data_IF_188844884657
#
_entry.id   IF_188844884657
#
_cell.length_a   1.000
_cell.length_b   1.000
_cell.length_c   1.000
_cell.angle_alpha   90.00
_cell.angle_beta   90.00
_cell.angle_gamma   90.00
#
_symmetry.space_group_name_H-M   'P 1'
#
loop_
_entity.id
_entity.type
_entity.pdbx_description
1 polymer ?
#
# COMPACT_ATOMS: atom_id res chain seq x y z
N UNK A 1 12.16 17.12 22.34
CA UNK A 1 12.56 15.82 22.95
C UNK A 1 12.04 14.62 21.95
N UNK A 2 13.15 14.02 21.42
CA UNK A 2 12.27 12.33 20.77
C UNK A 2 11.74 11.55 21.83
N UNK A 3 10.43 11.70 21.06
CA UNK A 3 9.55 10.56 22.51
C UNK A 3 9.62 9.35 22.15
N UNK A 4 10.69 8.97 21.10
CA UNK A 4 11.22 7.25 21.29
C UNK A 4 9.92 7.08 19.70
N UNK A 5 9.51 7.89 18.91
CA UNK A 5 8.43 7.74 17.65
C UNK A 5 9.49 6.78 16.67
N UNK A 6 9.45 5.83 16.16
CA UNK A 6 9.71 5.27 14.60
C UNK A 6 9.18 6.06 14.07
N UNK A 7 8.20 6.67 13.82
CA UNK A 7 7.83 7.17 12.82
C UNK A 7 6.38 8.32 13.02
N UNK A 8 6.68 10.01 12.52
CA UNK A 8 5.72 11.08 12.67
C UNK A 8 5.21 11.46 11.33
N UNK A 9 3.62 11.26 11.35
CA UNK A 9 3.25 11.67 10.11
C UNK A 9 2.08 12.82 10.29
N UNK A 10 2.33 13.72 9.90
CA UNK A 10 1.26 15.14 9.97
C UNK A 10 0.23 14.88 8.92
N UNK A 11 -1.01 14.87 9.23
CA UNK A 11 -1.60 14.61 7.63
C UNK A 11 -2.82 15.86 8.21
N UNK A 12 -3.73 16.21 7.00
CA UNK A 12 -5.41 16.80 7.47
C UNK A 12 -5.78 16.11 8.21
N UNK A 13 -6.46 17.27 9.11
CA UNK A 13 -7.60 16.78 9.93
C UNK A 13 -9.01 16.91 9.28
N UNK A 14 -9.13 17.85 8.03
CA UNK A 14 -10.21 18.85 7.57
C UNK A 14 -10.92 18.71 6.13
N UNK A 15 -10.01 17.98 5.72
CA UNK A 15 -10.06 18.22 4.07
C UNK A 15 -9.64 19.62 3.69
N UNK A 16 -8.77 20.28 4.31
CA UNK A 16 -8.48 21.84 3.46
C UNK A 16 -7.34 21.68 2.80
N UNK A 17 -7.61 22.41 1.81
CA UNK A 17 -6.40 22.09 0.58
C UNK A 17 -5.49 23.08 1.00
N UNK A 18 -3.96 22.58 1.42
CA UNK A 18 -2.64 23.16 1.48
C UNK A 18 -2.16 23.70 -0.17
N UNK A 19 -2.57 24.97 -0.22
CA UNK A 19 -1.64 25.40 -1.65
C UNK A 19 -0.50 25.45 -2.02
N UNK A 20 0.67 25.49 -2.91
CA UNK A 20 1.54 25.21 -2.89
C UNK A 20 2.62 26.48 -1.65
N UNK A 21 3.58 26.42 -1.40
CA UNK A 21 3.80 26.96 0.06
C UNK A 21 5.30 27.83 -1.04
N UNK A 22 5.70 28.54 -0.85
CA UNK A 22 6.98 29.50 -1.34
C UNK A 22 7.77 28.75 -1.08
N UNK A 23 9.18 28.15 -2.20
CA UNK A 23 10.40 27.73 -1.89
C UNK A 23 11.05 28.19 -0.40
N UNK A 24 11.25 26.91 0.48
CA UNK A 24 11.87 26.97 1.84
C UNK A 24 10.77 27.13 2.87
N UNK A 25 9.68 27.20 2.37
CA UNK A 25 8.48 27.61 3.48
C UNK A 25 7.46 26.27 3.71
N UNK A 26 7.60 25.88 4.78
CA UNK A 26 6.49 24.68 5.50
C UNK A 26 5.34 25.23 6.22
N UNK A 27 4.45 24.74 4.95
CA UNK A 27 3.20 25.21 5.66
C UNK A 27 2.32 23.61 6.26
N UNK A 28 2.16 23.74 7.24
CA UNK A 28 0.82 22.74 7.91
C UNK A 28 -0.47 22.97 7.80
N UNK A 29 -1.03 22.39 7.65
CA UNK A 29 -2.51 22.34 8.03
C UNK A 29 -2.99 23.02 9.08
N UNK A 30 -3.94 24.31 9.16
CA UNK A 30 -4.50 24.70 10.58
C UNK A 30 -5.19 23.81 11.37
N UNK A 31 -5.88 22.72 10.93
CA UNK A 31 -6.17 21.54 11.62
C UNK A 31 -5.33 20.40 10.95
N UNK A 32 -4.19 20.13 12.13
CA UNK A 32 -3.43 19.08 11.56
C UNK A 32 -3.78 17.77 12.78
N UNK A 33 -3.75 16.62 12.16
CA UNK A 33 -3.75 15.26 12.84
C UNK A 33 -2.07 15.02 12.42
N UNK A 34 -1.40 14.81 13.88
CA UNK A 34 -0.20 14.13 13.99
C UNK A 34 -0.49 12.65 14.58
N UNK A 35 0.25 11.63 13.67
CA UNK A 35 -0.04 10.19 13.90
C UNK A 35 1.26 9.54 14.47
N UNK A 36 1.75 9.05 15.11
CA UNK A 36 3.26 8.55 15.63
C UNK A 36 3.27 7.17 15.89
N UNK A 37 3.94 6.25 15.76
CA UNK A 37 4.02 5.14 15.56
C UNK A 37 5.25 4.46 16.43
N UNK A 38 5.23 3.62 17.30
CA UNK A 38 5.91 3.39 18.25
C UNK A 38 6.04 1.57 18.66
N UNK A 39 7.28 1.31 18.73
CA UNK A 39 8.06 0.06 18.65
C UNK A 39 7.14 -0.94 19.81
N UNK A 40 6.76 -1.55 19.47
CA UNK A 40 6.34 -2.82 20.20
C UNK A 40 6.73 -2.90 21.55
N UNK A 41 6.21 -3.02 22.92
CA UNK A 41 6.51 -2.91 23.72
C UNK A 41 7.30 -1.54 24.39
N UNK A 42 7.00 -0.54 23.80
CA UNK A 42 6.83 1.05 24.62
C UNK A 42 5.78 0.86 25.24
N UNK A 43 6.11 1.77 26.68
CA UNK A 43 5.70 1.37 27.82
C UNK A 43 4.43 3.31 27.39
N UNK A 44 3.47 2.51 27.15
CA UNK A 44 2.44 3.28 26.27
C UNK A 44 1.63 4.54 28.01
N UNK A 45 1.66 3.85 28.74
CA UNK A 45 0.96 5.37 29.50
C UNK A 45 2.52 6.26 29.86
N UNK A 46 3.67 6.42 30.01
CA UNK A 46 4.48 6.85 30.10
C UNK A 46 4.84 7.84 28.70
N UNK A 47 4.25 7.25 27.26
CA UNK A 47 4.73 8.03 26.36
C UNK A 47 3.58 8.80 25.86
N UNK A 48 1.97 8.41 26.33
CA UNK A 48 0.95 9.04 26.23
C UNK A 48 0.67 10.61 27.36
N UNK A 49 1.47 10.05 28.35
CA UNK A 49 1.35 11.26 29.17
C UNK A 49 2.84 12.49 28.72
N UNK A 50 3.73 11.87 28.42
CA UNK A 50 5.05 12.62 27.82
C UNK A 50 4.71 13.27 26.71
N UNK A 51 3.66 12.46 25.71
CA UNK A 51 3.07 13.30 24.21
C UNK A 51 2.14 14.33 25.01
N UNK A 52 1.19 13.94 25.95
CA UNK A 52 0.28 15.10 26.48
C UNK A 52 0.88 16.72 26.84
N UNK A 53 2.15 16.40 27.65
CA UNK A 53 2.47 17.26 28.05
C UNK A 53 3.53 17.77 27.55
N UNK A 54 4.38 17.38 26.05
CA UNK A 54 5.08 17.82 25.12
C UNK A 54 4.20 18.44 24.40
N UNK A 55 2.60 18.49 23.80
CA UNK A 55 2.12 19.00 23.24
C UNK A 55 0.93 19.82 23.62
N UNK A 56 1.14 19.51 25.11
CA UNK A 56 0.37 20.74 25.21
C UNK A 56 -1.35 20.24 25.29
N UNK A 57 -1.64 18.85 25.22
CA UNK A 57 -2.89 18.65 24.90
C UNK A 57 -3.49 17.64 26.58
N UNK A 58 -4.50 17.21 26.11
CA UNK A 58 -4.68 16.33 27.58
C UNK A 58 -4.69 15.00 26.96
N UNK A 59 -4.27 14.06 27.54
CA UNK A 59 -3.81 12.59 27.41
C UNK A 59 -5.34 11.96 27.13
N UNK A 60 -6.45 12.44 27.33
CA UNK A 60 -7.76 12.39 26.85
C UNK A 60 -8.47 12.38 25.18
N UNK A 61 -7.17 13.38 25.17
CA UNK A 61 -7.78 14.13 23.45
C UNK A 61 -6.69 12.87 22.88
N UNK A 62 -5.65 12.32 23.27
CA UNK A 62 -4.66 11.04 22.35
C UNK A 62 -5.53 9.92 22.33
N UNK A 63 -5.75 9.96 21.17
CA UNK A 63 -5.83 8.42 20.76
C UNK A 63 -5.01 7.15 20.00
N UNK A 64 -5.07 6.28 21.13
CA UNK A 64 -3.81 5.20 20.96
C UNK A 64 -4.71 3.77 20.43
N UNK A 65 -4.07 3.18 19.23
CA UNK A 65 -4.60 1.93 18.94
C UNK A 65 -3.31 0.98 18.87
N UNK A 66 -3.15 -0.30 19.29
CA UNK A 66 -2.29 -1.43 19.00
C UNK A 66 -2.60 -1.89 17.52
N UNK A 67 -1.47 -1.55 17.23
CA UNK A 67 -1.33 -2.26 15.61
C UNK A 67 -0.55 -4.14 15.61
N UNK A 68 -1.32 -4.24 15.49
CA UNK A 68 -0.38 -6.23 15.11
C UNK A 68 0.11 -6.20 14.29
N UNK A 69 1.36 -6.63 14.66
CA UNK A 69 2.19 -7.52 13.56
C UNK A 69 2.18 -8.41 12.93
N UNK A 70 1.88 -7.95 11.84
CA UNK A 70 1.45 -9.09 10.56
C UNK A 70 2.42 -8.99 9.52
N UNK A 71 2.67 -10.05 8.96
CA UNK A 71 3.67 -10.13 7.71
C UNK A 71 2.50 -9.71 6.45
N UNK A 72 2.56 -8.25 6.47
CA UNK A 72 2.05 -7.33 5.43
C UNK A 72 2.08 -7.54 4.05
N UNK A 73 3.52 -8.76 3.84
CA UNK A 73 3.49 -8.93 2.73
C UNK A 73 2.82 -9.97 2.15
N UNK A 74 3.00 -11.25 3.03
CA UNK A 74 2.21 -12.13 3.06
C UNK A 74 0.25 -12.08 3.07
N UNK A 75 -0.16 -11.11 3.75
CA UNK A 75 -0.89 -10.67 3.79
C UNK A 75 -1.76 -10.62 2.50
N UNK A 76 -1.53 -9.55 1.97
CA UNK A 76 -1.51 -9.00 0.89
C UNK A 76 -1.25 -10.10 -0.66
N UNK A 77 -0.32 -10.92 -0.53
CA UNK A 77 -0.36 -11.85 -1.53
C UNK A 77 -1.36 -13.03 -1.84
N UNK A 78 -2.00 -13.13 -0.55
CA UNK A 78 -3.80 -14.05 -0.08
C UNK A 78 -4.72 -13.51 -0.85
N UNK A 79 -4.67 -11.99 -1.12
CA UNK A 79 -5.74 -11.67 -1.40
C UNK A 79 -5.47 -11.53 -3.44
N UNK A 80 -4.01 -11.94 -3.62
CA UNK A 80 -4.03 -11.77 -5.14
C UNK A 80 -4.53 -13.40 -5.90
N UNK A 81 -5.60 -13.48 -6.49
CA UNK A 81 -6.15 -14.49 -7.29
C UNK A 81 -5.45 -14.35 -8.85
N UNK A 82 -5.55 -15.45 -9.45
CA UNK A 82 -5.51 -15.68 -10.99
C UNK A 82 -6.21 -14.66 -11.42
N UNK A 83 -5.93 -14.06 -12.47
CA UNK A 83 -6.88 -13.04 -13.69
C UNK A 83 -6.83 -13.67 -14.52
N UNK A 84 -7.78 -13.62 -15.63
CA UNK A 84 -7.77 -14.00 -16.85
C UNK A 84 -8.21 -12.39 -17.46
N UNK A 85 -7.27 -12.40 -18.67
CA UNK A 85 -7.43 -11.02 -19.69
C UNK A 85 -7.50 -11.91 -21.21
N UNK A 86 -8.49 -11.54 -21.29
CA UNK A 86 -9.65 -12.13 -23.30
C UNK A 86 -9.48 -12.95 -22.77
N UNK A 87 -9.71 -14.42 -23.72
CA UNK A 87 -10.18 -15.87 -23.71
C UNK A 87 -9.61 -16.78 -23.01
N UNK A 88 -8.25 -16.51 -23.42
CA UNK A 88 -7.31 -17.69 -22.88
C UNK A 88 -6.06 -17.19 -21.98
N UNK A 89 -5.65 -16.10 -22.28
CA UNK A 89 -4.49 -15.90 -21.11
C UNK A 89 -4.94 -15.80 -19.61
N UNK A 90 -3.74 -15.88 -18.87
CA UNK A 90 -3.99 -16.15 -17.33
C UNK A 90 -2.65 -15.23 -17.19
N UNK A 91 -2.77 -14.29 -16.04
CA UNK A 91 -1.96 -14.36 -15.08
C UNK A 91 -2.07 -14.91 -13.28
N UNK A 92 -1.04 -15.87 -12.61
CA UNK A 92 -1.88 -16.94 -12.08
C UNK A 92 -0.58 -16.87 -11.16
N UNK A 93 -0.59 -16.53 -9.72
CA UNK A 93 0.47 -16.88 -9.27
C UNK A 93 0.72 -18.18 -8.44
N UNK A 94 2.02 -18.01 -7.70
CA UNK A 94 2.36 -19.53 -7.48
C UNK A 94 1.87 -20.07 -6.73
N UNK A 95 0.18 -19.92 -5.52
CA UNK A 95 -0.29 -20.27 -4.49
C UNK A 95 -1.59 -21.01 -5.35
N UNK A 96 -2.19 -20.29 -6.74
CA UNK A 96 -3.40 -20.81 -7.04
C UNK A 96 -3.44 -21.51 -8.93
N UNK A 97 -3.93 -22.32 -8.88
CA UNK A 97 -3.51 -23.18 -10.19
C UNK A 97 -5.44 -22.49 -11.17
N UNK A 98 -4.93 -22.43 -12.16
CA UNK A 98 -6.11 -22.70 -13.26
C UNK A 98 -6.04 -24.35 -14.02
N UNK A 99 -7.76 -24.33 -13.90
CA UNK A 99 -7.89 -25.96 -14.48
C UNK A 99 -8.17 -25.91 -15.98
N UNK A 100 -8.56 -24.63 -16.27
CA UNK A 100 -9.04 -24.59 -18.01
C UNK A 100 -7.96 -25.54 -18.99
N UNK A 101 -8.36 -26.20 -19.43
CA UNK A 101 -7.55 -26.83 -20.57
C UNK A 101 -7.20 -26.06 -21.84
N UNK A 102 -7.77 -25.14 -22.01
CA UNK A 102 -7.55 -23.86 -22.85
C UNK A 102 -6.39 -23.03 -22.67
N UNK A 103 -6.64 -22.61 -21.50
CA UNK A 103 -5.40 -21.96 -20.49
C UNK A 103 -3.81 -21.65 -21.37
N UNK A 104 -3.75 -20.07 -21.43
CA UNK A 104 -2.07 -20.09 -21.85
C UNK A 104 -1.81 -19.40 -20.60
N UNK A 105 -1.47 -19.86 -19.59
CA UNK A 105 -0.76 -19.50 -17.55
C UNK A 105 0.19 -18.42 -18.04
N UNK A 106 0.33 -17.31 -17.44
CA UNK A 106 1.95 -16.78 -17.01
C UNK A 106 1.84 -16.91 -15.70
N UNK A 107 2.75 -17.91 -15.57
CA UNK A 107 3.68 -17.46 -13.80
C UNK A 107 3.82 -16.44 -12.66
N UNK A 108 3.16 -15.41 -12.51
CA UNK A 108 4.02 -14.39 -12.13
C UNK A 108 3.31 -14.14 -10.42
N UNK A 109 3.88 -13.87 -9.20
CA UNK A 109 3.78 -13.51 -8.27
C UNK A 109 3.91 -12.24 -8.42
N UNK A 110 2.80 -11.02 -8.11
CA UNK A 110 2.89 -9.91 -7.69
C UNK A 110 4.37 -9.52 -6.94
N UNK A 111 5.00 -8.30 -6.35
CA UNK A 111 6.01 -7.57 -5.99
C UNK A 111 7.26 -8.08 -6.70
N UNK A 112 7.51 -9.17 -7.05
CA UNK A 112 8.52 -9.90 -7.51
C UNK A 112 8.87 -9.09 -9.09
N UNK A 113 7.59 -8.86 -9.67
CA UNK A 113 8.03 -8.12 -10.68
C UNK A 113 6.89 -7.48 -11.35
N UNK A 114 6.96 -6.37 -11.96
CA UNK A 114 5.84 -5.43 -12.90
C UNK A 114 5.67 -6.39 -14.04
N UNK A 115 3.88 -5.63 -14.43
CA UNK A 115 2.98 -6.39 -15.00
C UNK A 115 2.30 -7.37 -15.08
N UNK A 116 1.53 -7.89 -13.60
CA UNK A 116 0.58 -8.64 -12.96
C UNK A 116 -0.45 -8.56 -13.75
N UNK A 117 -0.76 -7.45 -14.96
CA UNK A 117 -2.57 -6.54 -15.12
C UNK A 117 -3.05 -6.08 -14.40
N UNK A 118 -2.57 -5.71 -13.06
CA UNK A 118 -3.13 -5.42 -11.82
C UNK A 118 -3.46 -3.67 -12.52
N UNK A 119 -2.79 -3.17 -13.44
CA UNK A 119 -2.86 -1.84 -13.86
C UNK A 119 -3.52 -1.88 -15.12
N UNK A 120 -4.08 -0.71 -15.32
CA UNK A 120 -5.23 -1.24 -16.94
C UNK A 120 -4.45 -1.10 -18.28
N UNK A 121 -2.92 -0.08 -18.44
CA UNK A 121 -2.42 -0.32 -19.77
C UNK A 121 -1.92 -2.03 -19.59
N UNK A 122 -1.58 -2.78 -18.44
CA UNK A 122 -0.89 -3.91 -18.90
C UNK A 122 -2.12 -4.51 -19.38
N UNK A 123 -3.42 -4.61 -18.47
CA UNK A 123 -4.33 -5.25 -18.96
C UNK A 123 -4.71 -5.26 -20.30
N UNK A 124 -4.96 -4.23 -21.00
CA UNK A 124 -5.47 -4.18 -22.24
C UNK A 124 -3.69 -4.39 -23.01
N UNK A 125 -3.09 -4.30 -22.60
CA UNK A 125 -1.82 -4.85 -23.81
C UNK A 125 -2.00 -6.20 -23.67
N UNK A 126 -2.48 -7.25 -22.28
CA UNK A 126 -2.48 -8.67 -22.36
C UNK A 126 -3.84 -9.30 -23.25
N UNK A 127 -5.17 -8.37 -23.32
CA UNK A 127 -6.28 -8.40 -23.82
C UNK A 127 -5.86 -8.71 -25.52
N UNK A 128 -5.06 -7.79 -25.61
CA UNK A 128 -4.70 -7.32 -27.01
C UNK A 128 -4.00 -8.79 -27.34
N UNK A 129 -2.80 -8.92 -27.01
CA UNK A 129 -2.01 -10.29 -26.96
C UNK A 129 -2.94 -11.40 -27.05
N UNK A 130 -3.74 -11.92 -26.26
CA UNK A 130 -4.40 -13.22 -26.45
C UNK A 130 -5.40 -13.04 -28.09
N UNK A 131 -5.80 -11.63 -28.01
CA UNK A 131 -6.89 -11.43 -29.11
C UNK A 131 -6.02 -11.58 -30.58
N UNK A 132 -4.15 -10.93 -30.51
CA UNK A 132 -3.53 -11.28 -31.68
C UNK A 132 -2.37 -12.10 -31.15
N UNK A 133 -2.19 -13.19 -31.01
CA UNK A 133 -1.02 -13.92 -30.63
C UNK A 133 -0.06 -13.64 -31.67
N UNK A 134 1.13 -13.35 -31.15
CA UNK A 134 2.47 -13.09 -32.25
C UNK A 134 3.33 -14.40 -32.72
N UNK A 135 2.29 -15.27 -33.54
CA UNK A 135 2.99 -16.19 -33.97
C UNK A 135 3.81 -16.27 -34.96
N UNK A 136 5.08 -17.01 -35.10
CA UNK A 136 6.36 -17.03 -35.85
C UNK A 136 6.76 -14.80 -36.31
N UNK A 137 6.43 -14.51 -35.27
CA UNK A 137 6.82 -12.76 -35.31
C UNK A 137 7.60 -12.57 -34.37
N UNK A 138 8.79 -11.92 -34.45
CA UNK A 138 9.46 -11.20 -33.83
C UNK A 138 9.09 -10.14 -32.87
N UNK A 139 8.98 -10.42 -31.29
CA UNK A 139 8.52 -9.52 -30.24
C UNK A 139 9.76 -8.69 -29.53
N UNK A 140 9.42 -7.95 -29.99
CA UNK A 140 10.58 -6.53 -29.09
C UNK A 140 10.26 -6.36 -27.48
#
# INVERSE_FOLDING_TARGET
>A
MNCGASAITLADARDEPVLEPAPGEMRLWPATRLQALFAPGTPRDTTVHGLGVALGLDPAELEVRWIADRAWEREWLREFHARRFGRRLWICPHHEQVTDPGAAVVRLDPGLAFGTGSHPTTALCLEWLDAHPPVDRDVI
#
